data_IF_116296875906
#
_entry.id   IF_116296875906
#
_cell.length_a   1.000
_cell.length_b   1.000
_cell.length_c   1.000
_cell.angle_alpha   90.00
_cell.angle_beta   90.00
_cell.angle_gamma   90.00
#
_symmetry.space_group_name_H-M   'P 1'
#
loop_
_entity.id
_entity.type
_entity.pdbx_description
1 polymer ?
#
# COMPACT_ATOMS: atom_id res chain seq x y z
N UNK A 1 19.92 17.63 -17.03
CA UNK A 1 19.06 18.50 -16.52
C UNK A 1 18.36 17.68 -15.62
N UNK A 2 18.56 17.76 -14.24
CA UNK A 2 17.45 16.96 -12.83
C UNK A 2 16.16 17.52 -13.14
N UNK A 3 14.97 16.25 -12.72
CA UNK A 3 13.58 16.14 -12.91
C UNK A 3 12.90 17.38 -12.61
N UNK A 4 13.41 18.41 -11.58
CA UNK A 4 12.90 19.44 -10.73
C UNK A 4 13.23 20.47 -11.71
N UNK A 5 14.33 20.31 -12.52
CA UNK A 5 14.44 21.48 -13.39
C UNK A 5 13.38 21.53 -14.94
N UNK A 6 13.26 20.00 -15.18
CA UNK A 6 12.73 20.02 -16.46
C UNK A 6 11.33 20.33 -16.16
N UNK A 7 10.68 19.72 -14.98
CA UNK A 7 9.27 20.18 -15.09
C UNK A 7 8.94 21.49 -14.60
N UNK A 8 10.04 22.22 -14.00
CA UNK A 8 9.60 23.47 -13.97
C UNK A 8 9.63 24.53 -15.20
N UNK A 9 10.56 23.87 -16.07
CA UNK A 9 10.54 24.65 -17.12
C UNK A 9 9.26 24.33 -18.85
N UNK A 10 9.03 22.81 -18.29
CA UNK A 10 7.83 22.57 -18.86
C UNK A 10 6.58 23.41 -18.39
N UNK A 11 6.15 23.50 -17.19
CA UNK A 11 5.45 24.09 -16.79
C UNK A 11 5.62 25.58 -17.05
N UNK A 12 6.44 26.62 -17.01
CA UNK A 12 7.04 27.53 -17.31
C UNK A 12 6.58 28.16 -18.84
N UNK A 13 6.91 26.89 -20.07
CA UNK A 13 7.06 27.22 -21.35
C UNK A 13 5.11 27.72 -21.72
N UNK A 14 4.31 26.56 -20.73
CA UNK A 14 2.75 26.28 -21.21
C UNK A 14 2.47 27.26 -20.11
N UNK A 15 2.97 28.60 -19.27
CA UNK A 15 2.63 29.76 -18.90
C UNK A 15 1.70 29.74 -17.75
N UNK A 16 1.89 28.53 -17.31
CA UNK A 16 0.89 28.11 -15.83
C UNK A 16 1.82 28.03 -14.77
N UNK A 17 0.60 28.40 -13.90
CA UNK A 17 1.14 28.29 -12.29
C UNK A 17 1.14 26.86 -11.79
N UNK A 18 1.78 26.87 -10.62
CA UNK A 18 1.58 25.70 -9.68
C UNK A 18 0.58 25.44 -9.51
N UNK A 19 -0.11 26.07 -8.93
CA UNK A 19 -1.76 25.55 -8.83
C UNK A 19 -2.55 24.73 -9.92
N UNK A 20 -2.59 25.51 -11.20
CA UNK A 20 -3.19 24.78 -12.57
C UNK A 20 -2.16 23.67 -12.74
N UNK A 21 -1.11 23.69 -12.73
CA UNK A 21 -0.56 22.06 -13.50
C UNK A 21 -1.06 21.35 -11.97
N UNK A 22 -1.16 21.61 -10.66
CA UNK A 22 -1.94 20.41 -9.92
C UNK A 22 -3.04 20.40 -10.08
N UNK A 23 -4.09 21.08 -10.25
CA UNK A 23 -5.25 20.54 -10.99
C UNK A 23 -5.41 19.65 -12.27
N UNK A 24 -4.82 19.87 -13.28
CA UNK A 24 -4.36 18.87 -14.39
C UNK A 24 -3.97 17.75 -14.12
N UNK A 25 -2.78 17.74 -13.21
CA UNK A 25 -2.67 16.37 -12.52
C UNK A 25 -2.97 15.90 -11.56
N UNK A 26 -4.33 16.58 -11.33
CA UNK A 26 -5.12 15.89 -9.97
C UNK A 26 -4.36 15.47 -8.97
N UNK A 27 -3.31 16.48 -8.67
CA UNK A 27 -2.46 16.58 -7.48
C UNK A 27 -2.72 17.74 -6.20
N UNK A 28 -2.23 17.44 -5.76
CA UNK A 28 -2.00 18.97 -4.60
C UNK A 28 -0.73 19.96 -4.80
N UNK A 29 -1.08 21.02 -4.90
CA UNK A 29 -0.30 22.07 -5.28
C UNK A 29 1.23 22.17 -4.05
N UNK A 30 0.88 21.58 -3.19
CA UNK A 30 2.31 21.11 -2.19
C UNK A 30 2.76 20.05 -3.18
N UNK A 31 2.37 18.81 -3.31
CA UNK A 31 3.28 17.87 -4.16
C UNK A 31 3.87 18.14 -5.37
N UNK A 32 3.62 19.23 -6.42
CA UNK A 32 4.00 19.95 -7.30
C UNK A 32 5.08 20.75 -6.85
N UNK A 33 5.31 21.71 -5.83
CA UNK A 33 6.11 22.55 -4.99
C UNK A 33 7.31 21.65 -4.65
N UNK A 34 6.85 20.55 -4.11
CA UNK A 34 7.85 19.50 -3.85
C UNK A 34 8.57 18.67 -4.73
N UNK A 35 7.87 18.35 -5.97
CA UNK A 35 8.86 18.00 -7.14
C UNK A 35 9.59 18.96 -7.73
N UNK A 36 9.13 20.51 -7.79
CA UNK A 36 10.42 21.61 -8.42
C UNK A 36 10.99 21.93 -7.82
N UNK A 37 11.09 22.07 -6.24
CA UNK A 37 11.99 22.00 -5.12
C UNK A 37 12.76 21.02 -5.44
N UNK A 38 12.44 19.83 -6.12
CA UNK A 38 13.89 18.86 -5.62
C UNK A 38 13.51 17.95 -4.16
N UNK A 39 12.58 18.24 -3.35
CA UNK A 39 12.30 17.89 -2.02
C UNK A 39 11.81 16.58 -2.46
N UNK A 40 11.26 15.94 -3.32
CA UNK A 40 10.45 14.76 -3.14
C UNK A 40 10.19 14.46 -4.97
N UNK A 41 10.13 13.02 -5.13
CA UNK A 41 9.89 12.41 -7.23
C UNK A 41 8.45 12.08 -6.68
N UNK A 42 7.70 12.29 -7.96
CA UNK A 42 6.14 11.83 -7.90
C UNK A 42 6.14 10.60 -8.29
N UNK A 43 5.56 9.40 -7.83
CA UNK A 43 5.28 8.08 -7.83
C UNK A 43 4.81 8.04 -9.82
N UNK A 44 4.96 6.72 -10.19
CA UNK A 44 4.93 6.17 -11.20
C UNK A 44 3.78 6.58 -11.77
N UNK A 45 2.81 6.84 -11.36
CA UNK A 45 1.23 7.46 -11.90
C UNK A 45 1.28 8.73 -12.04
N UNK A 46 1.91 9.15 -11.48
CA UNK A 46 2.24 11.00 -11.56
C UNK A 46 3.06 11.28 -12.91
N UNK A 47 3.92 10.32 -13.28
CA UNK A 47 4.92 10.55 -13.96
C UNK A 47 4.48 10.25 -15.02
N UNK A 48 3.80 9.25 -15.17
CA UNK A 48 2.88 8.84 -16.08
C UNK A 48 1.82 9.80 -17.06
N UNK A 49 1.35 10.52 -15.69
CA UNK A 49 0.76 11.63 -16.60
C UNK A 49 1.13 13.11 -16.26
N UNK A 50 2.17 13.05 -16.03
CA UNK A 50 3.07 14.26 -16.35
C UNK A 50 3.66 14.30 -17.80
N UNK A 51 4.33 13.11 -18.46
CA UNK A 51 4.64 12.39 -19.48
C UNK A 51 3.39 12.88 -20.67
N UNK A 52 2.11 12.46 -20.42
CA UNK A 52 0.88 12.69 -21.20
C UNK A 52 0.90 13.99 -21.26
N UNK A 53 0.78 15.02 -20.39
CA UNK A 53 -0.11 16.02 -20.37
C UNK A 53 1.53 16.70 -20.95
N UNK A 54 2.41 16.68 -21.26
CA UNK A 54 3.35 17.51 -21.70
C UNK A 54 3.96 16.64 -23.06
N UNK A 55 3.89 15.78 -23.04
CA UNK A 55 3.82 14.77 -24.42
C UNK A 55 5.03 14.57 -24.61
N UNK A 56 6.18 14.40 -23.60
CA UNK A 56 7.42 13.94 -23.49
C UNK A 56 8.00 12.91 -22.57
N UNK A 57 8.49 11.89 -23.56
CA UNK A 57 8.84 10.73 -23.22
C UNK A 57 9.24 10.44 -21.63
N UNK A 58 9.21 9.42 -20.50
CA UNK A 58 8.89 9.04 -19.42
C UNK A 58 11.18 9.52 -19.48
N UNK A 59 11.81 8.75 -20.15
CA UNK A 59 13.11 8.85 -19.94
C UNK A 59 13.82 10.13 -20.60
N UNK A 60 13.40 10.72 -21.35
CA UNK A 60 13.22 12.42 -21.17
C UNK A 60 12.84 13.62 -20.03
N UNK A 61 12.12 13.03 -19.04
CA UNK A 61 11.70 13.48 -17.97
C UNK A 61 13.04 13.30 -16.76
N UNK A 62 13.21 12.15 -17.24
CA UNK A 62 14.20 11.26 -15.58
C UNK A 62 15.38 11.01 -16.02
N UNK A 63 16.52 11.54 -15.57
CA UNK A 63 17.54 10.69 -15.46
C UNK A 63 18.08 9.41 -14.90
N UNK A 64 18.74 8.62 -15.96
CA UNK A 64 19.05 7.44 -15.79
C UNK A 64 18.88 7.36 -13.68
N UNK A 65 19.62 8.05 -12.89
CA UNK A 65 19.35 7.77 -11.45
C UNK A 65 18.27 7.71 -10.88
N UNK A 66 17.12 8.79 -11.37
CA UNK A 66 15.83 8.92 -10.85
C UNK A 66 15.21 7.64 -11.01
N UNK A 67 15.20 6.89 -12.41
CA UNK A 67 14.68 5.68 -12.37
C UNK A 67 14.99 4.55 -10.85
N UNK A 68 16.19 4.59 -10.33
CA UNK A 68 16.57 3.82 -9.77
C UNK A 68 15.84 3.97 -8.74
N UNK A 69 16.19 5.40 -8.00
CA UNK A 69 15.29 5.78 -6.44
C UNK A 69 14.10 5.59 -6.53
N UNK A 70 13.23 6.13 -7.45
CA UNK A 70 11.60 5.73 -7.92
C UNK A 70 11.52 4.03 -7.82
N UNK A 71 12.02 3.21 -8.56
CA UNK A 71 11.67 2.26 -8.41
C UNK A 71 12.05 1.36 -6.51
N UNK A 72 12.98 1.93 -6.12
CA UNK A 72 13.20 1.58 -4.52
C UNK A 72 12.10 1.82 -3.76
N UNK A 73 12.14 3.32 -3.79
CA UNK A 73 10.72 3.53 -3.35
C UNK A 73 9.07 2.95 -3.34
N UNK A 74 8.72 2.66 -4.72
CA UNK A 74 7.56 2.14 -4.76
C UNK A 74 8.12 0.54 -3.96
N UNK A 75 9.35 0.06 -3.85
CA UNK A 75 9.84 -1.61 -3.55
C UNK A 75 9.24 -1.41 -2.30
N UNK A 76 9.47 -0.49 -1.12
CA UNK A 76 9.96 -0.15 -0.07
C UNK A 76 7.95 0.04 0.19
N UNK A 77 7.59 0.94 -0.49
CA UNK A 77 6.08 0.99 0.16
C UNK A 77 5.15 -0.23 -0.24
N UNK A 78 5.39 -0.97 -1.49
CA UNK A 78 4.94 -2.54 -1.45
C UNK A 78 5.34 -3.54 -0.84
N UNK A 79 6.43 -3.52 0.04
CA UNK A 79 7.10 -4.34 1.47
C UNK A 79 5.92 -3.82 2.50
N UNK A 80 5.94 -2.75 3.06
CA UNK A 80 5.37 -2.34 4.36
C UNK A 80 3.86 -2.66 3.86
N UNK A 81 3.17 -2.64 3.02
CA UNK A 81 1.95 -3.00 2.57
C UNK A 81 1.49 -4.87 2.94
N UNK A 82 2.40 -5.69 1.94
CA UNK A 82 2.75 -6.42 2.10
C UNK A 82 2.88 -7.49 4.05
N UNK A 83 3.86 -6.81 4.47
CA UNK A 83 4.18 -7.29 5.51
C UNK A 83 2.91 -6.53 6.68
N UNK A 84 1.95 -5.82 6.88
CA UNK A 84 0.90 -5.40 7.43
C UNK A 84 -0.47 -6.66 7.01
N UNK A 85 -0.55 -6.75 6.09
CA UNK A 85 -1.24 -7.78 5.48
C UNK A 85 -0.97 -9.32 5.84
N UNK A 86 0.63 -9.54 6.07
CA UNK A 86 1.02 -10.88 6.56
C UNK A 86 0.68 -11.20 7.96
N UNK A 87 1.38 -10.07 8.98
CA UNK A 87 0.93 -9.79 10.41
C UNK A 87 -0.84 -10.20 10.49
N UNK A 88 -1.25 -9.56 9.66
CA UNK A 88 -2.84 -9.56 10.19
C UNK A 88 -3.09 -11.05 9.76
N UNK A 89 -2.57 -11.37 9.04
CA UNK A 89 -3.56 -12.81 8.84
C UNK A 89 -2.86 -13.85 9.79
N UNK A 90 -1.63 -13.95 10.14
CA UNK A 90 -0.92 -14.73 11.14
C UNK A 90 -1.70 -14.21 12.74
N UNK A 91 -2.29 -12.81 13.11
CA UNK A 91 -2.57 -12.99 13.95
C UNK A 91 -4.48 -13.40 13.68
N UNK A 92 -4.82 -13.47 12.56
CA UNK A 92 -6.18 -14.61 12.63
C UNK A 92 -6.10 -15.90 12.64
N UNK A 93 -4.75 -16.71 12.25
CA UNK A 93 -4.99 -17.70 12.20
C UNK A 93 -4.48 -18.24 13.68
N UNK A 94 -3.54 -17.42 14.53
CA UNK A 94 -3.24 -17.67 16.02
C UNK A 94 -4.51 -17.78 16.88
N UNK A 95 -5.09 -16.82 16.31
CA UNK A 95 -6.62 -16.47 17.17
C UNK A 95 -7.53 -17.76 16.86
N UNK A 96 -7.74 -18.01 15.36
CA UNK A 96 -8.25 -19.42 15.30
C UNK A 96 -8.01 -20.85 16.26
N UNK A 97 -6.98 -20.44 15.87
CA UNK A 97 -5.72 -22.06 16.62
C UNK A 97 -6.13 -21.88 18.05
N UNK A 98 -6.38 -20.92 18.87
CA UNK A 98 -6.39 -21.06 20.59
C UNK A 98 -8.30 -20.96 20.35
N UNK A 99 -9.20 -20.27 19.26
CA UNK A 99 -10.94 -20.46 20.33
C UNK A 99 -11.11 -22.04 19.48
N UNK A 100 -10.68 -22.92 18.55
CA UNK A 100 -10.44 -24.16 18.06
C UNK A 100 -10.53 -25.26 19.68
N UNK A 101 -9.51 -24.93 20.32
CA UNK A 101 -9.56 -25.43 21.37
C UNK A 101 -10.14 -25.87 22.70
N UNK A 102 -10.34 -24.13 22.72
CA UNK A 102 -11.77 -23.91 23.89
C UNK A 102 -12.91 -24.56 23.22
N UNK A 103 -13.14 -24.05 22.05
CA UNK A 103 -14.94 -24.44 21.63
C UNK A 103 -14.86 -26.25 21.79
N UNK A 104 -13.58 -27.25 21.56
CA UNK A 104 -13.58 -28.38 21.54
C UNK A 104 -13.82 -28.75 22.62
N UNK A 105 -13.21 -28.24 23.75
CA UNK A 105 -13.24 -28.53 25.45
C UNK A 105 -14.63 -28.43 25.73
N UNK A 106 -15.33 -27.39 25.36
CA UNK A 106 -16.62 -27.45 25.78
C UNK A 106 -17.89 -28.33 25.41
N UNK A 107 -17.48 -28.71 23.77
CA UNK A 107 -18.06 -29.97 23.24
C UNK A 107 -17.80 -31.30 24.22
N UNK A 108 -16.89 -31.41 24.41
CA UNK A 108 -16.29 -32.86 25.57
C UNK A 108 -16.63 -32.84 26.50
N UNK A 109 -17.00 -31.84 27.12
CA UNK A 109 -17.80 -31.94 28.58
C UNK A 109 -19.00 -31.55 28.43
N UNK A 110 -20.05 -31.74 27.33
CA UNK A 110 -21.38 -31.93 27.47
C UNK A 110 -21.23 -33.69 27.06
N UNK A 111 -20.56 -33.77 26.17
CA UNK A 111 -20.39 -35.58 25.86
C UNK A 111 -20.38 -36.39 27.07
N UNK A 112 -19.39 -35.59 27.78
CA UNK A 112 -18.89 -37.03 29.08
C UNK A 112 -19.80 -36.97 30.26
N UNK A 113 -21.02 -35.89 30.24
CA UNK A 113 -21.98 -35.50 31.32
C UNK A 113 -22.89 -36.53 30.76
N UNK A 114 -23.05 -36.67 29.36
CA UNK A 114 -24.22 -38.00 28.69
C UNK A 114 -24.17 -39.36 28.85
N UNK A 115 -22.47 -39.67 28.80
CA UNK A 115 -22.28 -41.09 29.14
C UNK A 115 -21.97 -41.82 30.68
N UNK A 116 -21.41 -40.46 31.54
CA UNK A 116 -22.10 -40.82 32.78
C UNK A 116 -23.57 -41.32 33.46
N UNK A 117 -24.44 -40.46 33.09
CA UNK A 117 -25.72 -40.58 32.67
C UNK A 117 -26.68 -41.80 32.32
N UNK A 118 -25.94 -42.50 31.32
CA UNK A 118 -26.27 -43.25 30.56
C UNK A 118 -25.88 -44.49 30.92
N UNK A 119 -24.76 -44.83 32.10
CA UNK A 119 -23.83 -45.42 33.05
C UNK A 119 -24.94 -45.93 34.23
N UNK A 120 -25.61 -44.93 34.66
CA UNK A 120 -25.85 -45.04 35.96
C UNK A 120 -28.05 -45.51 35.37
N UNK A 121 -28.16 -45.65 34.77
CA UNK A 121 -29.42 -46.39 34.30
C UNK A 121 -29.31 -48.04 33.61
N UNK A 122 -28.68 -48.60 34.32
CA UNK A 122 -28.40 -50.11 33.86
C UNK A 122 -29.44 -50.63 34.94
N UNK A 123 -30.59 -51.17 34.90
CA UNK A 123 -30.92 -52.13 35.61
C UNK A 123 -30.12 -53.76 35.93
N UNK A 124 -30.14 -53.90 37.08
CA UNK A 124 -29.73 -55.32 37.21
C UNK A 124 -30.66 -56.33 36.70
#
# INVERSE_FOLDING_TARGET
>A
MEFNEKLQELRKQKGMTQEELAEKLYVSRTAVSKWESGRGYPNLESLKAISQFFHVSLDDLLSSNALLTIAEAENRQNQRRTRTLLFGLLDCCMGLLLFLPFFAQRATAKCGLFLSFCWALRPM
#
